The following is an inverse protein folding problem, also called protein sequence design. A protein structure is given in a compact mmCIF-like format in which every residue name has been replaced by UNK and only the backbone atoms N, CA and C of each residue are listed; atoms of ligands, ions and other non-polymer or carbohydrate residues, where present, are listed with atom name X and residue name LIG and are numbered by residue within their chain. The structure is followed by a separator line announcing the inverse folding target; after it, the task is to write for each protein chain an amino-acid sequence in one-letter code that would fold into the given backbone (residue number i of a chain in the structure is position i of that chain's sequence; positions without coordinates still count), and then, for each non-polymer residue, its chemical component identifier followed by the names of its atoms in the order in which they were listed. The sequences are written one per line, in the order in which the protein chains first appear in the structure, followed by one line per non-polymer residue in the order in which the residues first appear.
data_IF_653741624601
#
_entry.id   IF_653741624601
#
_cell.length_a   1.000
_cell.length_b   1.000
_cell.length_c   1.000
_cell.angle_alpha   90.00
_cell.angle_beta   90.00
_cell.angle_gamma   90.00
#
_symmetry.space_group_name_H-M   'P 1'
#
loop_
_entity.id
_entity.type
_entity.pdbx_description
1 polymer ?
#
# COMPACT_ATOMS: atom_id res chain seq x y z
N UNK A 1 11.95 16.00 34.60
CA UNK A 1 12.58 14.99 33.78
C UNK A 1 12.91 15.03 32.63
N UNK A 2 13.64 15.12 32.50
CA UNK A 2 14.26 15.81 31.23
C UNK A 2 14.56 14.36 30.38
N UNK A 3 13.92 14.06 28.72
CA UNK A 3 14.54 13.38 28.42
C UNK A 3 15.34 13.56 27.34
N UNK A 4 16.63 12.95 26.78
CA UNK A 4 17.50 13.93 25.66
C UNK A 4 16.96 13.08 24.86
N UNK A 5 16.92 13.41 23.61
CA UNK A 5 16.92 12.90 21.93
C UNK A 5 18.57 12.28 21.62
N UNK A 6 18.42 11.42 20.96
CA UNK A 6 19.79 10.84 20.33
C UNK A 6 20.05 11.47 19.07
N UNK A 7 21.22 11.91 19.29
CA UNK A 7 21.68 12.20 18.10
C UNK A 7 22.65 11.23 16.71
N UNK A 8 22.17 11.45 15.51
CA UNK A 8 23.06 10.74 14.52
C UNK A 8 24.14 11.28 14.98
N UNK A 9 25.37 9.91 14.83
CA UNK A 9 26.68 10.31 15.21
C UNK A 9 27.35 10.58 13.68
N UNK A 10 27.61 11.64 12.74
CA UNK A 10 28.37 11.42 11.62
C UNK A 10 30.16 11.27 11.95
N UNK A 11 30.63 10.08 11.33
CA UNK A 11 32.10 10.42 11.13
C UNK A 11 32.26 10.19 9.29
N UNK A 12 33.23 11.11 9.14
CA UNK A 12 34.36 10.98 8.26
C UNK A 12 35.04 12.57 8.43
N UNK A 13 36.24 12.09 8.78
CA UNK A 13 37.27 12.75 9.14
C UNK A 13 37.76 13.90 8.54
N UNK A 14 37.70 14.94 8.59
CA UNK A 14 38.59 16.63 8.51
C UNK A 14 39.96 16.28 8.27
N UNK A 15 40.68 16.18 7.20
CA UNK A 15 42.14 16.55 6.91
C UNK A 15 41.89 17.85 6.04
N UNK A 16 42.05 18.89 7.09
CA UNK A 16 42.90 20.29 6.11
C UNK A 16 44.12 20.06 6.51
N UNK A 17 44.66 20.39 5.52
CA UNK A 17 46.03 20.98 4.65
C UNK A 17 45.96 22.37 4.09
N UNK A 18 46.18 23.08 4.41
CA UNK A 18 46.53 24.81 3.88
C UNK A 18 47.57 24.62 2.98
N UNK A 19 47.21 25.00 1.59
CA UNK A 19 47.95 25.86 0.53
C UNK A 19 47.25 26.64 -0.23
N UNK A 20 47.30 28.47 0.03
CA UNK A 20 46.72 29.01 -0.27
C UNK A 20 47.57 29.29 -1.47
N UNK A 21 47.28 29.38 -3.09
CA UNK A 21 47.22 30.51 -3.95
C UNK A 21 46.38 31.04 -4.87
N UNK A 22 45.93 32.02 -5.04
CA UNK A 22 45.47 32.59 -6.56
C UNK A 22 44.25 32.09 -6.90
N UNK A 23 42.83 33.06 -6.60
CA UNK A 23 42.01 33.30 -7.73
C UNK A 23 41.42 32.40 -8.70
N UNK A 24 40.60 31.55 -8.58
CA UNK A 24 39.90 30.48 -8.64
C UNK A 24 38.58 31.02 -8.75
N UNK A 25 38.07 31.79 -9.74
CA UNK A 25 36.37 31.69 -9.22
C UNK A 25 35.80 30.64 -9.29
N UNK A 26 34.59 30.59 -8.19
CA UNK A 26 34.29 29.15 -8.04
C UNK A 26 33.06 28.20 -9.14
N UNK A 27 33.64 27.01 -9.73
CA UNK A 27 33.31 26.73 -10.77
C UNK A 27 31.81 26.93 -10.03
N UNK A 28 30.73 27.07 -11.35
CA UNK A 28 29.32 27.06 -10.84
C UNK A 28 28.66 26.17 -10.84
N UNK A 29 29.59 24.62 -11.13
CA UNK A 29 28.87 23.49 -11.06
C UNK A 29 29.22 22.76 -9.83
N UNK A 30 29.99 23.39 -9.03
CA UNK A 30 30.18 23.17 -7.71
C UNK A 30 28.99 23.77 -6.46
N UNK A 31 28.64 25.38 -7.32
CA UNK A 31 27.49 25.65 -6.37
C UNK A 31 25.65 25.11 -6.59
N UNK A 32 26.09 24.61 -8.00
CA UNK A 32 24.80 23.89 -8.15
C UNK A 32 24.80 22.64 -7.66
N UNK A 33 25.67 21.41 -7.38
CA UNK A 33 26.03 20.71 -6.66
C UNK A 33 25.39 20.79 -5.37
N UNK A 34 25.86 21.47 -4.32
CA UNK A 34 25.56 21.88 -3.10
C UNK A 34 24.20 22.08 -2.99
N UNK A 35 23.64 22.90 -4.07
CA UNK A 35 21.74 23.44 -3.92
C UNK A 35 21.29 22.29 -4.42
N UNK A 36 21.49 21.88 -5.06
CA UNK A 36 20.77 20.21 -5.43
C UNK A 36 20.84 19.33 -4.15
N UNK A 37 21.84 19.23 -3.30
CA UNK A 37 22.06 18.31 -2.57
C UNK A 37 21.39 18.57 -0.85
N UNK A 38 21.02 20.20 -0.92
CA UNK A 38 20.62 21.02 0.03
C UNK A 38 18.96 20.40 -0.36
N UNK A 39 18.29 20.73 -1.48
CA UNK A 39 17.26 20.45 -1.60
C UNK A 39 16.91 19.04 -1.30
N UNK A 40 17.71 18.12 -2.05
CA UNK A 40 17.35 16.60 -1.65
C UNK A 40 17.17 16.23 -0.20
N UNK A 41 18.07 16.52 0.90
CA UNK A 41 18.04 16.33 2.11
C UNK A 41 16.85 17.15 2.84
N UNK A 42 16.32 18.53 2.11
CA UNK A 42 15.50 19.16 2.63
C UNK A 42 14.16 18.25 2.75
N UNK A 43 13.71 17.78 0.95
CA UNK A 43 13.10 17.09 1.04
C UNK A 43 12.60 15.51 1.59
N UNK A 44 13.60 14.84 2.07
CA UNK A 44 14.37 13.54 2.95
C UNK A 44 13.64 13.88 4.29
N UNK A 45 14.04 15.10 4.84
CA UNK A 45 13.66 15.28 5.74
C UNK A 45 12.14 15.38 6.22
N UNK A 46 11.60 16.30 5.36
CA UNK A 46 10.37 16.85 5.13
C UNK A 46 9.23 15.30 4.80
N UNK A 47 9.80 14.46 4.25
CA UNK A 47 8.68 13.28 4.06
C UNK A 47 9.21 12.26 5.42
N UNK A 48 10.31 12.32 5.64
CA UNK A 48 10.22 11.64 7.54
C UNK A 48 9.45 12.07 8.10
N UNK A 49 9.57 13.49 8.52
CA UNK A 49 8.30 13.72 8.88
C UNK A 49 7.32 13.95 9.31
N UNK A 50 6.61 13.87 7.77
CA UNK A 50 5.50 13.44 7.21
C UNK A 50 5.10 12.08 8.05
N UNK A 51 5.96 11.10 7.56
CA UNK A 51 5.54 9.69 8.07
C UNK A 51 5.64 9.54 9.63
N UNK A 52 6.90 10.12 10.42
CA UNK A 52 6.51 9.91 11.77
C UNK A 52 5.23 10.84 12.21
N UNK A 53 4.59 11.36 11.15
CA UNK A 53 2.54 11.87 12.19
C UNK A 53 1.95 10.99 11.51
N UNK A 54 2.20 10.48 10.97
CA UNK A 54 1.39 9.09 10.18
C UNK A 54 1.42 7.90 11.18
N UNK A 55 2.22 7.72 11.66
CA UNK A 55 2.67 6.53 12.68
C UNK A 55 2.59 7.27 13.70
N UNK A 56 2.00 8.15 14.41
CA UNK A 56 1.38 8.43 15.71
C UNK A 56 0.27 8.59 15.45
N UNK A 57 -0.35 8.74 14.77
CA UNK A 57 -1.99 8.73 14.53
C UNK A 57 -2.69 7.26 14.41
N UNK A 58 -1.58 6.47 14.50
CA UNK A 58 -1.93 5.00 14.36
C UNK A 58 -2.41 3.97 15.69
N UNK A 59 -2.89 3.48 15.84
CA UNK A 59 -2.84 2.48 17.06
C UNK A 59 -1.67 1.93 17.73
N UNK A 60 -1.01 2.04 19.07
CA UNK A 60 0.22 1.43 19.42
C UNK A 60 0.35 0.27 19.21
N UNK A 61 -0.26 -0.67 19.20
CA UNK A 61 0.37 -2.01 18.32
C UNK A 61 0.22 -2.41 17.12
N UNK A 62 0.34 -1.08 16.05
CA UNK A 62 0.93 -0.69 15.25
C UNK A 62 2.35 -0.57 14.71
N UNK A 63 2.63 1.07 15.94
CA UNK A 63 3.23 1.91 16.15
C UNK A 63 4.53 1.12 16.21
N UNK A 64 4.52 0.15 17.71
CA UNK A 64 5.36 -1.00 17.49
C UNK A 64 6.43 -1.41 16.80
N UNK A 65 5.56 -1.85 15.11
CA UNK A 65 6.08 -2.33 14.71
C UNK A 65 6.71 -1.70 13.40
N UNK A 66 6.61 -0.62 13.62
CA UNK A 66 7.05 0.67 12.23
C UNK A 66 8.40 1.14 13.31
N UNK A 67 9.48 0.84 13.28
CA UNK A 67 10.48 1.39 13.73
C UNK A 67 10.90 2.66 12.93
N UNK A 68 11.71 3.79 13.82
CA UNK A 68 11.87 5.13 12.86
C UNK A 68 13.19 4.72 11.73
N UNK A 69 14.16 3.38 12.01
CA UNK A 69 14.78 3.15 10.12
C UNK A 69 14.08 3.16 9.51
N UNK A 70 13.02 2.14 9.24
CA UNK A 70 12.23 1.72 8.46
C UNK A 70 11.62 2.96 7.56
N UNK A 71 11.20 3.85 8.87
CA UNK A 71 10.74 5.27 8.08
C UNK A 71 11.75 5.95 7.18
N UNK A 72 12.95 6.05 7.78
CA UNK A 72 14.46 6.78 7.06
C UNK A 72 14.76 6.41 5.57
N UNK A 73 14.70 4.73 5.72
CA UNK A 73 14.85 4.16 3.94
C UNK A 73 13.80 3.87 3.79
N UNK A 74 12.82 3.78 4.22
CA UNK A 74 11.19 4.27 3.41
C UNK A 74 10.83 6.15 2.36
N UNK A 75 11.41 7.00 3.01
CA UNK A 75 11.78 8.22 2.97
C UNK A 75 12.53 8.69 1.82
N UNK A 76 13.59 8.18 1.99
CA UNK A 76 14.99 7.40 0.95
C UNK A 76 14.44 7.11 -0.50
N UNK A 77 13.17 5.76 -0.21
CA UNK A 77 13.01 5.12 -1.55
C UNK A 77 11.87 5.96 -2.60
N UNK A 78 11.54 7.36 -1.34
CA UNK A 78 9.92 8.04 -1.66
C UNK A 78 10.39 9.12 -2.18
N UNK A 79 11.73 9.49 -2.15
CA UNK A 79 12.52 10.50 -3.37
C UNK A 79 12.51 9.97 -4.37
N UNK A 80 12.44 8.74 -4.99
CA UNK A 80 12.25 8.15 -6.53
C UNK A 80 10.76 7.95 -6.67
N UNK A 81 10.52 9.03 -7.50
CA UNK A 81 8.47 9.33 -7.65
C UNK A 81 8.45 7.89 -8.63
N UNK A 82 9.33 6.76 -8.64
CA UNK A 82 9.12 5.72 -9.53
C UNK A 82 8.15 4.91 -8.37
N UNK A 83 8.45 4.95 -7.11
CA UNK A 83 7.79 4.09 -6.22
C UNK A 83 6.05 4.56 -6.18
N UNK A 84 6.04 5.99 -6.29
CA UNK A 84 4.14 6.12 -6.01
C UNK A 84 3.68 5.62 -7.67
N UNK A 85 3.97 5.76 -8.51
CA UNK A 85 3.59 5.16 -9.64
C UNK A 85 3.34 3.66 -9.41
N UNK A 86 4.42 3.00 -8.84
CA UNK A 86 4.37 1.67 -8.75
C UNK A 86 3.16 1.38 -7.98
N UNK A 87 2.77 2.08 -6.56
CA UNK A 87 1.89 1.65 -5.40
C UNK A 87 0.67 1.99 -6.14
N UNK A 88 0.59 3.12 -7.07
CA UNK A 88 -0.69 3.58 -7.52
C UNK A 88 -1.48 2.95 -8.76
N UNK A 89 -0.34 2.32 -9.28
CA UNK A 89 -0.70 1.27 -10.25
C UNK A 89 -1.28 -0.17 -9.43
N UNK A 90 -0.28 -0.71 -8.35
CA UNK A 90 -0.66 -1.99 -7.19
C UNK A 90 -2.51 -1.63 -6.87
N UNK A 91 -2.64 -0.57 -6.53
CA UNK A 91 -3.66 0.17 -6.09
C UNK A 91 -4.74 -0.09 -7.03
N UNK A 92 -4.70 0.38 -8.17
CA UNK A 92 -5.51 0.52 -9.38
C UNK A 92 -5.76 -1.09 -9.80
N UNK A 93 -4.77 -2.01 -9.90
CA UNK A 93 -5.18 -3.26 -10.41
C UNK A 93 -6.12 -4.04 -8.96
N UNK A 94 -5.94 -3.37 -8.51
CA UNK A 94 -6.66 -3.90 -6.67
C UNK A 94 -8.31 -3.64 -6.99
N UNK A 95 -8.21 -2.45 -7.00
CA UNK A 95 -9.70 -1.70 -7.16
C UNK A 95 -10.80 -2.54 -8.55
N UNK A 96 -10.07 -2.81 -9.36
CA UNK A 96 -10.51 -3.42 -11.03
C UNK A 96 -10.57 -4.77 -10.45
N UNK A 97 -9.67 -5.93 -9.62
CA UNK A 97 -9.93 -6.98 -9.22
C UNK A 97 -10.86 -7.35 -8.68
N UNK A 98 -11.35 -6.21 -7.64
CA UNK A 98 -12.26 -6.44 -6.40
C UNK A 98 -13.42 -6.10 -7.37
N UNK A 99 -13.38 -5.28 -8.02
CA UNK A 99 -14.92 -4.77 -8.41
C UNK A 99 -14.94 -6.09 -9.37
N UNK A 100 -14.35 -6.54 -10.34
CA UNK A 100 -14.59 -8.11 -11.21
C UNK A 100 -15.08 -9.05 -10.55
N UNK A 101 -14.50 -9.25 -9.55
CA UNK A 101 -14.87 -10.20 -8.27
C UNK A 101 -16.33 -9.87 -7.53
N UNK A 102 -16.76 -8.71 -7.34
CA UNK A 102 -17.82 -8.62 -6.72
C UNK A 102 -18.70 -8.84 -7.65
N UNK A 103 -19.04 -8.18 -8.98
CA UNK A 103 -19.47 -8.36 -10.32
C UNK A 103 -20.08 -9.95 -10.42
N UNK A 104 -19.00 -10.57 -10.79
CA UNK A 104 -19.02 -12.04 -10.88
C UNK A 104 -20.12 -12.69 -10.11
N UNK A 105 -19.76 -12.33 -8.42
CA UNK A 105 -20.64 -12.71 -7.47
C UNK A 105 -21.99 -12.51 -7.62
N UNK A 106 -22.25 -11.34 -7.61
CA UNK A 106 -23.63 -10.67 -7.94
C UNK A 106 -24.45 -11.23 -8.97
N UNK A 107 -23.49 -11.30 -10.36
CA UNK A 107 -24.45 -12.43 -11.26
C UNK A 107 -24.66 -13.32 -10.70
N UNK A 108 -24.27 -14.28 -10.12
CA UNK A 108 -24.59 -15.84 -9.59
C UNK A 108 -25.72 -15.39 -8.80
N UNK A 109 -25.30 -14.94 -7.97
CA UNK A 109 -26.82 -14.21 -6.63
C UNK A 109 -28.20 -13.78 -8.12
N UNK A 110 -28.10 -13.20 -8.73
CA UNK A 110 -28.79 -13.05 -9.86
C UNK A 110 -29.23 -14.34 -10.03
N UNK A 111 -28.42 -15.14 -11.08
CA UNK A 111 -28.90 -16.37 -11.25
C UNK A 111 -29.81 -17.65 -10.66
N UNK A 112 -29.34 -17.10 -9.73
CA UNK A 112 -29.95 -18.35 -8.36
C UNK A 112 -31.11 -17.39 -8.15
N UNK A 113 -31.01 -16.58 -7.78
CA UNK A 113 -32.80 -15.64 -7.55
C UNK A 113 -34.09 -15.93 -8.75
N UNK A 114 -33.29 -15.57 -9.73
CA UNK A 114 -34.43 -15.91 -11.54
C UNK A 114 -34.16 -17.46 -11.17
N UNK A 115 -33.92 -18.19 -11.04
CA UNK A 115 -33.56 -19.79 -11.07
C UNK A 115 -34.97 -20.10 -9.76
N UNK A 116 -35.04 -19.35 -8.83
CA UNK A 116 -36.05 -19.64 -7.57
C UNK A 116 -37.36 -19.11 -7.87
N UNK A 117 -37.37 -18.09 -8.60
CA UNK A 117 -38.58 -17.41 -9.26
C UNK A 117 -39.35 -18.39 -10.18
N UNK A 118 -38.80 -19.11 -11.27
CA UNK A 118 -39.04 -19.72 -12.05
C UNK A 118 -39.86 -20.75 -11.61
N UNK A 119 -39.07 -21.75 -10.69
CA UNK A 119 -39.65 -22.08 -10.12
C UNK A 119 -41.15 -22.15 -8.84
N UNK A 120 -40.71 -20.98 -8.34
CA UNK A 120 -42.13 -20.49 -7.82
C UNK A 120 -43.12 -20.02 -8.54
N UNK A 121 -43.29 -19.93 -9.82
CA UNK A 121 -43.78 -19.45 -11.01
C UNK A 121 -44.59 -20.95 -11.21
N UNK A 122 -43.33 -22.35 -11.73
CA UNK A 122 -44.52 -23.23 -12.08
C UNK A 122 -44.55 -24.51 -10.52
N UNK A 123 -44.72 -24.03 -9.37
CA UNK A 123 -45.39 -24.39 -8.71
C UNK A 123 -46.29 -24.24 -8.27
N UNK A 124 -46.65 -22.80 -8.92
CA UNK A 124 -48.61 -22.54 -8.67
C UNK A 124 -49.20 -22.87 -9.26
N UNK A 125 -48.77 -23.46 -10.60
CA UNK A 125 -49.19 -24.23 -11.28
C UNK A 125 -49.63 -25.83 -11.02
N UNK A 126 -48.50 -26.40 -10.95
CA UNK A 126 -48.65 -27.45 -9.92
C UNK A 126 -47.82 -27.97 -8.69
N UNK A 127 -48.93 -27.96 -8.11
CA UNK A 127 -49.17 -28.20 -6.08
C UNK A 127 -47.95 -29.50 -6.25
N UNK A 128 -46.95 -29.66 -5.41
CA UNK A 128 -46.27 -30.68 -5.12
C UNK A 128 -44.42 -30.41 -4.74
N UNK A 129 -44.10 -29.77 -6.03
CA UNK A 129 -42.59 -29.62 -5.67
C UNK A 129 -41.72 -28.61 -4.72
N UNK A 130 -42.21 -29.12 -2.93
CA UNK A 130 -41.57 -28.56 -2.17
C UNK A 130 -40.15 -29.09 -1.93
N UNK A 131 -39.99 -30.02 -1.68
CA UNK A 131 -39.15 -31.04 -1.17
C UNK A 131 -37.58 -30.68 -2.48
N UNK A 132 -37.78 -30.23 -3.95
CA UNK A 132 -37.03 -30.11 -4.87
C UNK A 132 -36.66 -28.76 -4.76
N UNK A 133 -37.81 -27.53 -4.46
CA UNK A 133 -37.49 -26.48 -4.03
C UNK A 133 -36.21 -25.97 -2.67
N UNK A 134 -36.26 -26.73 -1.85
CA UNK A 134 -35.57 -26.70 -0.39
C UNK A 134 -34.20 -27.52 -0.98
N UNK A 135 -34.21 -28.59 -1.93
CA UNK A 135 -32.83 -29.35 -2.67
C UNK A 135 -32.24 -27.85 -3.24
N UNK A 136 -33.16 -27.35 -4.27
CA UNK A 136 -32.17 -26.30 -5.00
C UNK A 136 -31.39 -25.09 -4.10
N UNK A 137 -32.37 -24.63 -3.33
CA UNK A 137 -32.24 -23.75 -2.56
C UNK A 137 -30.59 -24.32 -1.16
N UNK A 138 -30.86 -25.15 -0.97
CA UNK A 138 -29.48 -25.86 -0.37
C UNK A 138 -28.15 -25.88 -1.18
N UNK A 139 -28.45 -26.37 -2.26
CA UNK A 139 -27.46 -26.45 -3.67
C UNK A 139 -26.67 -24.87 -3.76
N UNK A 140 -27.83 -24.15 -3.91
CA UNK A 140 -27.50 -22.27 -4.64
C UNK A 140 -26.94 -21.74 -3.09
N UNK A 141 -26.89 -22.00 -1.61
CA UNK A 141 -25.92 -21.91 -0.82
C UNK A 141 -24.58 -22.86 -0.48
N UNK A 142 -24.52 -23.41 -0.89
CA UNK A 142 -23.20 -24.46 -1.00
C UNK A 142 -22.24 -23.73 -2.37
N UNK A 143 -22.77 -23.77 -3.46
CA UNK A 143 -22.28 -22.92 -4.76
C UNK A 143 -21.85 -21.57 -4.36
N UNK A 144 -22.77 -20.89 -3.36
CA UNK A 144 -22.04 -19.57 -3.19
C UNK A 144 -20.96 -19.33 -2.57
N UNK A 145 -21.30 -20.37 -1.33
CA UNK A 145 -20.12 -21.13 -0.46
C UNK A 145 -19.03 -20.94 -0.86
N UNK A 146 -18.49 -22.40 -1.94
CA UNK A 146 -17.62 -22.37 -2.26
C UNK A 146 -16.88 -21.17 -3.64
N UNK A 147 -18.03 -20.47 -4.14
CA UNK A 147 -17.40 -19.18 -5.08
C UNK A 147 -16.96 -18.22 -4.08
N UNK A 148 -17.58 -17.80 -2.50
CA UNK A 148 -17.05 -16.87 -1.85
C UNK A 148 -15.31 -17.30 -1.36
N UNK A 149 -15.61 -18.94 -1.17
CA UNK A 149 -14.03 -19.28 -1.05
C UNK A 149 -12.96 -19.06 -1.93
N UNK A 150 -13.31 -19.42 -3.18
CA UNK A 150 -12.49 -18.94 -4.33
C UNK A 150 -11.74 -17.59 -4.74
N UNK A 151 -13.21 -16.53 -4.78
CA UNK A 151 -12.81 -15.37 -4.42
C UNK A 151 -11.87 -14.95 -3.50
N UNK A 152 -11.65 -15.26 -2.44
CA UNK A 152 -10.95 -14.73 -1.27
C UNK A 152 -9.52 -15.33 -1.60
N UNK A 153 -9.44 -17.26 -2.08
CA UNK A 153 -8.35 -17.38 -3.18
C UNK A 153 -7.63 -16.84 -3.89
N UNK A 154 -8.09 -15.88 -4.61
CA UNK A 154 -7.90 -15.49 -5.80
C UNK A 154 -7.37 -14.10 -5.52
N UNK A 155 -7.79 -13.72 -4.51
CA UNK A 155 -7.60 -12.02 -3.55
C UNK A 155 -6.24 -12.55 -2.96
N UNK A 156 -5.98 -13.33 -2.14
CA UNK A 156 -4.86 -13.78 -1.67
C UNK A 156 -3.64 -14.25 -2.47
N UNK A 157 -3.51 -15.03 -3.78
CA UNK A 157 -2.68 -14.88 -4.59
C UNK A 157 -2.35 -13.84 -5.22
N UNK A 158 -3.56 -12.26 -5.78
CA UNK A 158 -3.00 -11.29 -6.06
C UNK A 158 -2.33 -10.10 -5.27
N UNK A 159 -2.84 -10.61 -3.39
CA UNK A 159 -2.13 -9.99 -2.46
C UNK A 159 -0.54 -10.52 -2.77
N UNK A 160 -0.26 -11.77 -2.59
CA UNK A 160 0.90 -12.31 -2.39
C UNK A 160 2.26 -11.66 -3.66
N UNK A 161 1.36 -11.77 -5.22
CA UNK A 161 2.14 -11.00 -6.27
C UNK A 161 2.09 -9.47 -5.90
N UNK A 162 1.42 -8.78 -5.62
CA UNK A 162 1.42 -7.43 -5.53
C UNK A 162 2.78 -6.71 -4.55
N UNK A 163 2.78 -7.98 -2.90
CA UNK A 163 3.86 -8.11 -2.39
C UNK A 163 5.08 -8.59 -2.64
N UNK A 164 5.46 -9.14 -3.94
CA UNK A 164 6.88 -9.55 -4.28
C UNK A 164 6.48 -8.66 -5.38
N UNK A 165 5.64 -7.68 -5.85
CA UNK A 165 6.48 -6.65 -6.72
C UNK A 165 6.88 -5.40 -5.96
N UNK A 166 6.34 -5.46 -4.54
CA UNK A 166 6.92 -4.50 -3.59
C UNK A 166 8.28 -5.12 -3.29
N UNK A 167 8.25 -6.09 -2.76
CA UNK A 167 9.74 -6.57 -2.21
C UNK A 167 10.55 -6.54 -3.17
N UNK A 168 10.49 -6.93 -4.35
CA UNK A 168 11.68 -6.79 -5.60
C UNK A 168 11.54 -5.47 -6.44
N UNK A 169 10.86 -4.44 -5.92
CA UNK A 169 10.80 -2.96 -6.14
C UNK A 169 12.20 -2.37 -5.14
N UNK A 170 12.15 -3.19 -4.05
CA UNK A 170 12.85 -2.40 -2.65
C UNK A 170 12.31 -1.71 -2.09
N UNK A 171 11.09 -1.82 -2.12
CA UNK A 171 10.24 -1.39 -1.06
C UNK A 171 10.91 -1.57 0.79
N UNK A 172 11.10 -0.81 1.66
CA UNK A 172 11.15 -1.25 2.75
C UNK A 172 10.10 -1.20 3.61
N UNK A 173 10.30 -2.46 4.34
CA UNK A 173 8.34 -2.76 5.16
C UNK A 173 8.02 -3.62 4.11
N UNK A 174 8.12 -4.57 2.94
CA UNK A 174 7.65 -5.01 2.15
C UNK A 174 8.28 -6.48 2.46
N UNK A 175 7.75 -7.09 2.37
CA UNK A 175 8.20 -8.93 1.84
C UNK A 175 7.36 -9.67 2.01
N UNK A 176 7.55 -11.14 1.14
CA UNK A 176 6.24 -11.29 1.11
C UNK A 176 5.39 -12.50 2.57
N UNK A 177 4.51 -12.61 2.74
CA UNK A 177 4.21 -13.10 3.72
C UNK A 177 2.78 -12.98 4.48
N UNK A 178 1.69 -14.10 4.83
CA UNK A 178 0.58 -14.55 4.91
C UNK A 178 0.60 -14.09 6.61
N UNK A 179 1.30 -13.83 7.78
CA UNK A 179 1.04 -12.94 8.39
C UNK A 179 -0.06 -12.06 8.55
N UNK A 180 -0.98 -12.34 9.45
CA UNK A 180 -1.63 -10.85 9.36
C UNK A 180 -1.61 -9.91 9.94
N UNK A 181 -0.64 -9.70 11.38
CA UNK A 181 -0.08 -8.76 11.50
C UNK A 181 0.70 -8.13 11.05
N UNK A 182 1.47 -8.79 10.02
CA UNK A 182 2.69 -8.09 8.91
C UNK A 182 1.65 -7.15 7.52
N UNK A 183 0.90 -8.35 7.58
CA UNK A 183 -0.16 -7.36 6.22
C UNK A 183 -0.59 -6.39 6.58
N UNK A 184 -1.07 -6.43 7.85
CA UNK A 184 -1.94 -5.34 8.46
C UNK A 184 -0.60 -3.98 8.48
N UNK A 185 0.66 -4.14 8.75
CA UNK A 185 1.78 -3.25 8.91
C UNK A 185 1.80 -2.49 7.17
N UNK A 186 1.66 -3.46 6.65
CA UNK A 186 1.89 -3.20 5.09
C UNK A 186 1.30 -2.36 4.28
N UNK A 187 -0.34 -2.85 4.67
CA UNK A 187 -1.51 -2.07 4.30
C UNK A 187 -1.14 -0.46 4.86
N UNK A 188 -0.78 -0.29 6.06
CA UNK A 188 -0.62 1.02 6.53
C UNK A 188 0.53 1.74 5.90
N UNK A 189 1.75 1.43 5.39
CA UNK A 189 2.70 1.45 4.77
C UNK A 189 2.25 2.29 3.35
N UNK A 190 1.59 1.24 2.69
CA UNK A 190 0.93 2.00 1.32
C UNK A 190 -0.21 3.04 1.35
N UNK A 191 -0.83 2.92 2.35
CA UNK A 191 -1.91 4.12 2.50
C UNK A 191 -0.61 5.33 2.97
N UNK A 192 0.35 5.04 3.70
CA UNK A 192 1.26 6.71 4.02
C UNK A 192 1.66 6.56 2.32
N UNK A 193 2.56 5.97 1.20
CA UNK A 193 3.27 6.07 0.27
C UNK A 193 1.93 7.11 -0.69
N UNK A 194 0.18 6.81 -0.56
CA UNK A 194 -0.45 7.26 -1.28
C UNK A 194 -1.19 8.62 -0.71
N UNK A 195 -0.99 8.76 0.73
CA UNK A 195 -0.94 9.99 1.14
C UNK A 195 -0.33 11.07 1.05
N UNK A 196 1.39 10.79 0.84
CA UNK A 196 2.52 11.11 0.73
C UNK A 196 2.44 11.78 -0.92
N UNK A 197 1.75 11.06 -1.97
CA UNK A 197 1.78 11.09 -2.81
C UNK A 197 1.34 12.57 -3.55
N UNK A 198 -0.38 12.44 -2.63
CA UNK A 198 -1.27 13.49 -2.49
C UNK A 198 -0.82 15.23 -1.96
N UNK A 199 0.11 15.00 -1.13
CA UNK A 199 0.75 15.92 -0.65
C UNK A 199 1.74 16.57 -1.79
N UNK A 200 2.22 15.58 -2.40
CA UNK A 200 3.32 15.91 -3.68
C UNK A 200 3.09 16.12 -4.51
N UNK A 201 2.02 15.75 -5.16
CA UNK A 201 1.14 17.28 -6.01
C UNK A 201 0.26 18.18 -5.62
N UNK A 202 0.04 18.92 -4.65
CA UNK A 202 0.37 20.21 -4.02
C UNK A 202 1.58 21.04 -3.80
N UNK A 203 1.92 21.69 -5.04
CA UNK A 203 2.68 23.16 -5.16
C UNK A 203 1.58 23.68 -6.57
N UNK A 204 1.20 25.11 -5.53
CA UNK A 204 0.69 25.88 -6.39
C UNK A 204 -0.75 26.04 -6.48
N UNK A 205 -1.53 26.06 -5.07
CA UNK A 205 -2.94 26.99 -4.99
C UNK A 205 -2.47 28.18 -3.75
N UNK A 206 -1.58 29.71 -4.22
CA UNK A 206 -1.69 30.50 -3.00
C UNK A 206 -1.10 31.83 -4.20
#
# INVERSE_FOLDING_TARGET
MSVESPQCSGRISSNYSLVADSNEIPSVSAMAASDNQNETQSRLYFLNEQLQKMVKELPRKYQQRIPNELLCELAECLLDKTLYSIVKELTDIQHVTEKQMFQKRLEMINKHSVGIQKLLKSDLVEPGKTETRLKLQAEHRKNLREFDKKIVTELDEKRREQQNTLHMAGVPGFDITDDASRIQVQIRLCDFIIRLSQIDKKPDEV
#
